data_IF_922136906349
#
_entry.id   IF_922136906349
#
_cell.length_a   1.000
_cell.length_b   1.000
_cell.length_c   1.000
_cell.angle_alpha   90.00
_cell.angle_beta   90.00
_cell.angle_gamma   90.00
#
_symmetry.space_group_name_H-M   'P 1'
#
loop_
_entity.id
_entity.type
_entity.pdbx_description
1 polymer ?
#
# COMPACT_ATOMS: atom_id res chain seq x y z
N UNK A 1 -36.03 -19.01 -5.20
CA UNK A 1 -35.63 -18.94 -3.69
C UNK A 1 -34.62 -18.83 -3.38
N UNK A 2 -33.72 -18.09 -3.10
CA UNK A 2 -32.50 -18.67 -2.46
C UNK A 2 -32.69 -19.52 -1.12
N UNK A 3 -31.56 -20.29 -0.96
CA UNK A 3 -31.70 -21.19 0.13
C UNK A 3 -30.62 -20.52 1.73
N UNK A 4 -31.60 -21.13 2.96
CA UNK A 4 -30.65 -20.69 4.14
C UNK A 4 -29.14 -20.60 4.06
N UNK A 5 -28.81 -21.74 3.28
CA UNK A 5 -27.17 -21.95 2.48
C UNK A 5 -26.85 -20.71 2.27
N UNK A 6 -27.48 -20.68 0.30
CA UNK A 6 -27.10 -19.46 0.17
C UNK A 6 -26.72 -18.39 0.30
N UNK A 7 -27.48 -17.73 1.94
CA UNK A 7 -27.94 -16.49 2.64
C UNK A 7 -26.40 -16.63 3.68
N UNK A 8 -25.76 -17.93 4.25
CA UNK A 8 -24.77 -18.16 5.45
C UNK A 8 -23.21 -17.91 4.57
N UNK A 9 -23.21 -18.59 2.91
CA UNK A 9 -22.42 -18.29 2.34
C UNK A 9 -22.17 -16.87 2.23
N UNK A 10 -23.10 -16.22 2.14
CA UNK A 10 -22.88 -14.53 1.40
C UNK A 10 -22.14 -13.75 2.68
N UNK A 11 -23.12 -14.49 3.89
CA UNK A 11 -22.58 -13.51 5.13
C UNK A 11 -20.75 -14.36 5.67
N UNK A 12 -20.54 -15.75 5.60
CA UNK A 12 -19.45 -15.84 5.32
C UNK A 12 -18.47 -14.63 4.84
N UNK A 13 -18.92 -14.72 3.41
CA UNK A 13 -18.23 -13.72 2.62
C UNK A 13 -17.64 -12.56 2.64
N UNK A 14 -18.97 -11.87 3.11
CA UNK A 14 -18.78 -10.21 3.60
C UNK A 14 -18.35 -10.36 5.00
N UNK A 15 -17.72 -11.08 6.04
CA UNK A 15 -17.58 -11.65 7.34
C UNK A 15 -15.84 -11.51 7.07
N UNK A 16 -15.90 -11.96 5.77
CA UNK A 16 -14.05 -12.32 5.33
C UNK A 16 -13.77 -11.38 4.63
N UNK A 17 -14.85 -10.46 4.02
CA UNK A 17 -13.96 -9.14 3.53
C UNK A 17 -13.69 -7.71 4.61
N UNK A 18 -14.58 -7.78 5.64
CA UNK A 18 -14.47 -7.23 6.90
C UNK A 18 -13.21 -7.60 7.59
N UNK A 19 -12.43 -8.74 7.50
CA UNK A 19 -11.75 -9.61 8.13
C UNK A 19 -10.35 -8.41 8.20
N UNK A 20 -9.88 -7.83 6.45
CA UNK A 20 -8.69 -7.43 6.64
C UNK A 20 -8.65 -6.35 7.79
N UNK A 21 -7.79 -6.47 8.90
CA UNK A 21 -7.88 -5.84 10.20
C UNK A 21 -7.25 -4.17 10.01
N UNK A 22 -7.44 -3.42 8.57
CA UNK A 22 -6.55 -2.50 8.13
C UNK A 22 -7.41 -1.74 7.66
N UNK A 23 -6.92 -0.44 7.24
CA UNK A 23 -7.49 0.45 5.89
C UNK A 23 -6.49 -0.20 4.44
N UNK A 24 -7.86 -0.77 3.73
CA UNK A 24 -7.65 -1.12 2.49
C UNK A 24 -6.26 -0.29 1.60
N UNK A 25 -5.98 -1.42 0.60
CA UNK A 25 -4.62 -0.67 -0.03
C UNK A 25 -5.58 -0.32 -1.48
N UNK A 26 -5.48 0.72 -2.18
CA UNK A 26 -5.45 1.20 -3.45
C UNK A 26 -5.10 0.84 -4.65
N UNK A 27 -3.45 1.53 -3.80
CA UNK A 27 -2.21 1.37 -5.61
C UNK A 27 -1.40 1.28 -4.40
N UNK A 28 -0.11 1.21 -5.45
CA UNK A 28 1.34 0.95 -4.70
C UNK A 28 2.05 2.04 -6.32
N UNK A 29 2.87 2.22 -5.86
CA UNK A 29 3.78 3.22 -6.03
C UNK A 29 5.06 2.84 -6.05
N UNK A 30 6.13 3.25 -7.54
CA UNK A 30 7.81 3.30 -7.39
C UNK A 30 8.03 4.46 -7.59
N UNK A 31 8.81 5.63 -6.60
CA UNK A 31 9.10 6.70 -7.02
C UNK A 31 10.64 7.12 -6.34
N UNK A 32 10.97 8.14 -7.09
CA UNK A 32 11.58 8.82 -6.20
C UNK A 32 11.86 9.47 -5.33
N UNK A 33 12.27 9.86 -4.35
CA UNK A 33 12.36 10.92 -2.89
C UNK A 33 11.42 11.49 -3.14
N UNK A 34 11.67 13.02 -3.82
CA UNK A 34 11.14 14.08 -4.23
C UNK A 34 9.91 14.03 -4.54
N UNK A 35 9.57 12.56 -5.84
CA UNK A 35 8.24 12.30 -5.80
C UNK A 35 7.06 12.26 -4.75
N UNK A 36 7.49 11.10 -3.75
CA UNK A 36 7.21 10.00 -2.89
C UNK A 36 6.79 11.33 -1.97
N UNK A 37 7.35 12.58 -1.65
CA UNK A 37 7.41 13.56 -0.55
C UNK A 37 5.62 14.44 -1.37
N UNK A 38 5.80 14.38 -2.61
CA UNK A 38 4.57 15.17 -3.22
C UNK A 38 3.28 14.44 -3.13
N UNK A 39 3.83 13.24 -3.16
CA UNK A 39 2.29 11.87 -3.19
C UNK A 39 1.82 11.92 -1.81
N UNK A 40 2.65 11.79 -1.26
CA UNK A 40 2.21 11.96 0.69
C UNK A 40 1.71 12.82 0.91
N UNK A 41 2.05 14.24 0.56
CA UNK A 41 1.36 15.65 0.63
C UNK A 41 -0.10 15.47 -0.44
N UNK A 42 -0.53 15.17 -1.49
CA UNK A 42 -1.30 14.85 -1.77
C UNK A 42 -2.37 13.74 -1.61
N UNK A 43 -1.98 12.82 -0.84
CA UNK A 43 -2.61 12.05 0.06
C UNK A 43 -3.49 12.52 1.18
N UNK A 44 -2.54 12.79 1.74
CA UNK A 44 -3.17 14.17 3.17
C UNK A 44 -4.12 14.75 2.74
N UNK A 45 -4.18 15.67 1.74
CA UNK A 45 -5.20 16.51 1.23
C UNK A 45 -6.55 15.72 1.13
N UNK A 46 -6.25 14.82 0.63
CA UNK A 46 -7.04 13.86 -0.07
C UNK A 46 -8.10 13.09 1.07
N UNK A 47 -7.46 12.82 1.96
CA UNK A 47 -7.66 11.89 3.58
C UNK A 47 -7.46 10.67 3.00
N UNK A 48 -6.80 10.28 2.26
CA UNK A 48 -6.34 8.82 2.27
C UNK A 48 -5.08 8.66 3.50
N UNK A 49 -4.89 7.11 3.44
CA UNK A 49 -3.68 6.88 4.25
C UNK A 49 -2.75 6.45 3.57
N UNK A 50 -1.15 6.58 3.73
CA UNK A 50 -0.09 6.36 3.22
C UNK A 50 0.73 5.27 4.66
N UNK A 51 1.32 4.09 3.36
CA UNK A 51 2.64 3.42 4.04
C UNK A 51 3.55 3.30 3.35
N UNK A 52 4.84 4.17 3.59
CA UNK A 52 5.95 4.20 3.00
C UNK A 52 7.22 3.57 3.44
N UNK A 53 7.46 2.84 2.52
CA UNK A 53 8.98 1.90 2.71
C UNK A 53 9.94 2.72 1.80
N UNK A 54 11.67 2.18 2.00
CA UNK A 54 12.73 2.21 0.63
C UNK A 54 13.13 0.86 0.69
N UNK A 55 13.85 0.82 -0.48
CA UNK A 55 14.84 -0.26 -0.59
C UNK A 55 15.86 0.48 -1.24
N UNK A 56 17.05 -0.37 -1.20
CA UNK A 56 18.13 -0.40 -2.26
C UNK A 56 17.83 -1.31 -3.22
N UNK A 57 17.56 -1.07 -4.22
CA UNK A 57 18.18 -2.05 -5.83
C UNK A 57 19.53 -1.58 -6.05
N UNK A 58 20.21 -2.80 -6.51
CA UNK A 58 21.43 -3.09 -6.87
C UNK A 58 21.30 -2.59 -8.53
N UNK A 59 21.54 -1.84 -9.30
CA UNK A 59 21.95 -2.00 -10.97
C UNK A 59 22.72 -2.57 -11.62
N UNK A 60 22.24 -3.28 -12.13
CA UNK A 60 23.18 -4.41 -12.75
C UNK A 60 24.21 -3.91 -13.79
N UNK A 61 24.07 -2.73 -14.69
CA UNK A 61 24.69 -2.11 -15.35
C UNK A 61 25.46 -0.68 -15.55
N UNK A 62 26.00 -0.28 -13.80
CA UNK A 62 26.74 0.59 -14.09
C UNK A 62 27.66 0.93 -15.41
N UNK A 63 27.30 1.63 -15.95
CA UNK A 63 28.15 2.50 -17.36
C UNK A 63 29.89 1.94 -17.38
N UNK A 64 30.50 2.22 -16.27
CA UNK A 64 31.95 1.63 -16.38
C UNK A 64 32.34 0.75 -15.62
N UNK A 65 30.93 -0.49 -15.23
CA UNK A 65 31.24 -1.82 -14.21
C UNK A 65 31.44 -1.63 -12.91
N UNK A 66 31.05 -0.62 -12.52
CA UNK A 66 30.49 -0.02 -10.82
C UNK A 66 29.33 -1.16 -10.51
N UNK A 67 29.44 -1.50 -9.35
CA UNK A 67 28.06 -1.49 -8.94
C UNK A 67 27.71 -0.97 -8.52
N UNK A 68 26.44 0.28 -8.72
CA UNK A 68 25.92 1.07 -8.33
C UNK A 68 24.09 0.69 -7.71
N UNK A 69 24.10 1.41 -6.42
CA UNK A 69 22.75 0.95 -6.24
C UNK A 69 21.93 2.46 -5.70
N UNK A 70 20.47 2.15 -6.55
CA UNK A 70 19.65 3.68 -6.27
C UNK A 70 18.80 2.96 -5.53
N UNK A 71 18.59 4.07 -4.56
CA UNK A 71 17.32 4.13 -3.36
C UNK A 71 16.02 4.09 -4.37
N UNK A 72 14.58 3.14 -3.96
CA UNK A 72 13.52 3.16 -4.49
C UNK A 72 12.51 3.21 -3.51
N UNK A 73 11.84 4.29 -3.32
CA UNK A 73 10.60 4.78 -2.52
C UNK A 73 9.37 4.05 -3.04
N UNK A 74 8.88 3.09 -1.88
CA UNK A 74 7.51 2.78 -2.23
C UNK A 74 6.90 2.97 -1.10
N UNK A 75 5.62 3.65 -2.49
CA UNK A 75 3.98 4.02 -1.31
C UNK A 75 3.27 3.23 -1.76
N UNK A 76 2.65 2.91 -0.15
CA UNK A 76 1.01 1.77 -0.64
C UNK A 76 -0.01 3.01 -0.03
N UNK A 77 -0.81 3.02 -0.97
CA UNK A 77 -2.16 4.23 -0.86
C UNK A 77 -3.45 3.66 0.14
N UNK A 78 -3.65 3.84 0.83
CA UNK A 78 -4.96 3.10 1.71
C UNK A 78 -6.25 4.53 1.27
N UNK A 79 -7.36 3.28 1.45
CA UNK A 79 -8.67 4.13 2.04
C UNK A 79 -8.57 5.37 3.24
N UNK A 80 -8.08 4.38 3.88
CA UNK A 80 -7.82 5.63 5.38
C UNK A 80 -6.87 5.32 5.92
N UNK A 81 -5.80 6.65 6.88
CA UNK A 81 -4.78 6.21 7.34
C UNK A 81 -5.12 5.04 8.57
N UNK A 82 -3.67 4.47 8.65
CA UNK A 82 -4.06 3.20 9.25
C UNK A 82 -3.57 2.82 10.79
N UNK A 83 -4.49 2.73 11.38
CA UNK A 83 -4.20 2.31 12.64
C UNK A 83 -2.88 2.17 13.40
N UNK A 84 -2.69 2.96 14.56
CA UNK A 84 -1.74 2.67 15.01
C UNK A 84 -2.19 2.33 16.54
N UNK A 85 -1.75 1.13 17.07
CA UNK A 85 -1.69 0.35 18.31
C UNK A 85 -1.20 1.20 18.95
N UNK A 86 -1.39 1.96 20.19
CA UNK A 86 -0.70 2.55 21.46
C UNK A 86 -0.35 1.59 21.89
N UNK A 87 0.93 1.03 22.49
CA UNK A 87 1.53 -0.08 23.21
C UNK A 87 1.50 0.77 24.98
#
# INVERSE_FOLDING_TARGET
MPTDEDFAELEQLLEADDAEDGPRLIATHYASPEEAIEMVRAAQLLGLGVRLHNRLRVDEDGEDGEETATEEWILDLLESPPEVEED
#
